data_IF_958082610705
#
_entry.id   IF_958082610705
#
_cell.length_a   1.000
_cell.length_b   1.000
_cell.length_c   1.000
_cell.angle_alpha   90.00
_cell.angle_beta   90.00
_cell.angle_gamma   90.00
#
_symmetry.space_group_name_H-M   'P 1'
#
loop_
_entity.id
_entity.type
_entity.pdbx_description
1 polymer ?
#
# COMPACT_ATOMS: atom_id res chain seq x y z
N UNK A 1 -7.46 6.89 -15.01
CA UNK A 1 -8.84 5.72 -14.83
C UNK A 1 -9.52 6.43 -13.30
N UNK A 2 -9.02 6.47 -12.27
CA UNK A 2 -9.60 7.42 -11.14
C UNK A 2 -11.21 8.16 -11.48
N UNK A 3 -10.86 8.75 -12.46
CA UNK A 3 -11.73 10.33 -13.39
C UNK A 3 -12.70 9.35 -13.63
N UNK A 4 -13.02 8.29 -14.73
CA UNK A 4 -13.11 7.19 -15.30
C UNK A 4 -14.05 6.60 -14.14
N UNK A 5 -13.38 5.90 -12.86
CA UNK A 5 -14.03 5.43 -12.29
C UNK A 5 -15.14 6.03 -11.18
N UNK A 6 -14.75 7.03 -11.40
CA UNK A 6 -15.71 8.34 -10.63
C UNK A 6 -17.05 8.77 -11.46
N UNK A 7 -16.96 8.80 -12.59
CA UNK A 7 -17.53 8.91 -13.62
C UNK A 7 -19.09 7.54 -13.82
N UNK A 8 -18.14 6.64 -13.75
CA UNK A 8 -18.85 5.66 -13.98
C UNK A 8 -19.68 5.03 -12.44
N UNK A 9 -19.53 5.83 -11.19
CA UNK A 9 -20.21 5.67 -10.15
C UNK A 9 -19.48 5.25 -8.88
N UNK A 10 -18.65 4.55 -9.44
CA UNK A 10 -17.50 3.34 -8.25
C UNK A 10 -17.83 3.75 -6.75
N UNK A 11 -18.09 2.88 -5.83
CA UNK A 11 -18.12 3.27 -4.60
C UNK A 11 -16.99 3.27 -4.05
N UNK A 12 -15.95 2.31 -4.22
CA UNK A 12 -14.60 2.14 -3.62
C UNK A 12 -13.47 1.78 -4.28
N UNK A 13 -12.09 2.53 -4.20
CA UNK A 13 -11.06 2.03 -5.36
C UNK A 13 -10.22 1.99 -4.62
N UNK A 14 -9.22 0.79 -4.56
CA UNK A 14 -7.80 0.07 -4.17
C UNK A 14 -6.92 0.48 -4.90
N UNK A 15 -6.11 1.62 -4.50
CA UNK A 15 -4.94 1.91 -5.43
C UNK A 15 -3.89 0.96 -4.83
N UNK A 16 -3.30 0.48 -5.57
CA UNK A 16 -1.46 -0.09 -5.13
C UNK A 16 -0.89 0.26 -5.54
N UNK A 17 0.23 1.28 -4.77
CA UNK A 17 0.55 2.07 -4.77
C UNK A 17 2.45 1.50 -4.51
N UNK A 18 3.55 1.53 -3.81
CA UNK A 18 4.31 1.35 -3.29
C UNK A 18 4.69 1.91 -2.12
N UNK A 19 5.10 1.20 -0.92
CA UNK A 19 6.51 1.59 -0.04
C UNK A 19 7.42 2.69 -0.73
N UNK A 20 7.66 4.04 -0.16
CA UNK A 20 8.53 4.91 -1.08
C UNK A 20 7.49 6.13 -1.13
N UNK A 21 6.50 6.03 -1.70
CA UNK A 21 5.51 6.93 -2.14
C UNK A 21 5.48 8.11 -0.83
N UNK A 22 5.21 9.22 -1.14
CA UNK A 22 4.36 10.04 -0.30
C UNK A 22 5.68 10.34 1.18
N UNK A 23 4.85 9.78 2.59
CA UNK A 23 5.29 9.68 3.58
C UNK A 23 6.21 8.65 4.02
N UNK A 24 6.02 7.59 3.22
CA UNK A 24 6.70 6.52 3.16
C UNK A 24 8.12 6.26 3.21
N UNK A 25 8.28 7.51 1.53
CA UNK A 25 10.26 8.02 1.51
C UNK A 25 10.67 7.58 2.64
N UNK A 26 11.03 8.17 3.77
CA UNK A 26 11.95 7.96 4.95
C UNK A 26 12.07 6.64 5.15
N UNK A 27 11.31 5.60 4.76
CA UNK A 27 11.30 4.20 5.13
C UNK A 27 12.14 3.63 4.20
N UNK A 28 12.77 4.16 3.39
CA UNK A 28 13.70 3.69 2.59
C UNK A 28 14.79 3.98 2.58
N UNK A 29 15.95 3.50 1.88
CA UNK A 29 17.63 3.98 1.78
C UNK A 29 17.65 5.23 0.74
N UNK A 30 18.63 5.99 0.98
CA UNK A 30 18.25 7.06 -0.01
C UNK A 30 18.81 6.70 -1.85
N UNK A 31 19.65 5.37 -1.64
CA UNK A 31 19.88 4.82 -3.14
C UNK A 31 18.49 4.23 -3.66
N UNK A 32 17.58 3.70 -3.03
CA UNK A 32 16.42 3.00 -3.51
C UNK A 32 15.32 4.36 -3.98
N UNK A 33 15.77 5.50 -3.38
CA UNK A 33 14.69 6.61 -3.41
C UNK A 33 15.19 7.28 -4.58
N UNK A 34 16.95 7.11 -5.23
CA UNK A 34 17.07 7.99 -6.51
C UNK A 34 16.81 7.18 -7.19
N UNK A 35 17.25 5.72 -6.79
CA UNK A 35 16.59 4.90 -8.34
C UNK A 35 14.80 4.89 -8.75
N UNK A 36 14.19 4.97 -8.12
CA UNK A 36 12.82 4.94 -7.72
C UNK A 36 12.10 5.99 -8.19
N UNK A 37 12.58 7.38 -7.63
CA UNK A 37 12.22 9.02 -7.39
C UNK A 37 11.06 9.41 -8.37
N UNK A 38 11.65 9.10 -9.89
CA UNK A 38 10.29 9.33 -10.46
C UNK A 38 9.06 8.75 -10.59
N UNK A 39 9.11 7.52 -10.59
CA UNK A 39 8.13 6.08 -10.14
C UNK A 39 7.76 7.30 -9.47
N UNK A 40 8.16 6.75 -7.76
CA UNK A 40 7.13 7.40 -6.72
C UNK A 40 6.99 8.05 -6.44
N UNK A 41 7.40 9.45 -6.94
CA UNK A 41 6.57 10.86 -7.56
C UNK A 41 5.16 10.58 -8.23
N UNK A 42 4.92 9.77 -9.41
CA UNK A 42 3.74 9.49 -10.12
C UNK A 42 3.03 8.85 -9.19
N UNK A 43 3.37 7.96 -8.66
CA UNK A 43 2.58 6.93 -7.52
C UNK A 43 1.79 8.19 -6.35
N UNK A 44 2.76 9.05 -5.70
CA UNK A 44 2.37 9.95 -5.06
C UNK A 44 1.14 11.01 -5.55
N UNK A 45 1.43 11.31 -7.07
CA UNK A 45 0.13 11.77 -7.78
C UNK A 45 -1.09 10.98 -7.40
N UNK A 46 -0.97 10.15 -8.18
CA UNK A 46 -2.10 9.27 -8.24
C UNK A 46 -3.15 8.40 -6.81
N UNK A 47 -2.14 8.65 -5.67
CA UNK A 47 -2.47 8.53 -4.75
C UNK A 47 -3.42 9.55 -3.93
N UNK A 48 -2.84 11.23 -4.02
CA UNK A 48 -3.65 12.54 -3.86
C UNK A 48 -4.51 12.44 -5.04
N UNK A 49 -4.68 12.26 -5.85
CA UNK A 49 -5.74 12.56 -6.89
C UNK A 49 -6.79 11.51 -6.42
N UNK A 50 -6.67 10.27 -5.96
CA UNK A 50 -7.44 9.57 -5.33
C UNK A 50 -8.27 9.71 -4.18
N UNK A 51 -7.74 9.88 -3.37
CA UNK A 51 -8.00 10.97 -1.58
C UNK A 51 -8.81 12.15 -2.18
N UNK A 52 -8.39 12.78 -3.16
CA UNK A 52 -9.41 14.03 -3.45
C UNK A 52 -10.87 13.55 -3.99
N UNK A 53 -11.31 12.64 -4.72
CA UNK A 53 -11.66 12.09 -5.50
C UNK A 53 -13.55 12.26 -4.95
N UNK A 54 -13.29 12.06 -3.64
CA UNK A 54 -14.51 11.50 -2.81
C UNK A 54 -15.08 10.33 -2.67
N UNK A 55 -14.50 9.45 -3.45
CA UNK A 55 -14.67 8.19 -3.61
C UNK A 55 -13.99 7.39 -2.50
N UNK A 56 -14.96 6.60 -1.37
CA UNK A 56 -14.01 5.54 -0.69
C UNK A 56 -12.65 4.67 -0.98
N UNK A 57 -12.05 5.21 -0.64
CA UNK A 57 -10.82 4.42 -1.11
C UNK A 57 -9.37 4.19 0.12
N UNK A 58 -8.69 2.88 -0.33
CA UNK A 58 -7.50 2.41 0.23
C UNK A 58 -6.46 1.99 -0.33
N UNK A 59 -5.63 3.08 0.09
CA UNK A 59 -4.43 2.79 -1.03
C UNK A 59 -3.37 1.92 0.33
N UNK A 60 -2.86 1.25 -1.09
CA UNK A 60 -1.95 0.13 -0.39
C UNK A 60 -0.56 0.00 -0.77
N UNK A 61 0.16 0.21 0.02
CA UNK A 61 1.51 0.55 -0.50
C UNK A 61 2.39 -0.57 -0.19
N UNK A 62 2.71 -1.62 -1.02
CA UNK A 62 3.52 -3.01 -0.75
C UNK A 62 5.19 -2.79 -0.87
N UNK A 63 5.60 -3.36 0.07
CA UNK A 63 7.52 -3.34 -0.05
C UNK A 63 7.85 -3.77 -1.03
N UNK A 64 9.03 -4.22 -1.06
CA UNK A 64 10.28 -4.96 -2.37
C UNK A 64 8.89 -6.20 -2.83
N UNK A 65 8.43 -6.12 -4.07
CA UNK A 65 7.89 -7.48 -4.33
C UNK A 65 8.47 -8.74 -5.05
N UNK A 66 8.38 -9.70 -4.40
CA UNK A 66 8.51 -11.12 -4.80
C UNK A 66 7.60 -12.06 -5.34
N UNK A 67 7.96 -13.00 -6.59
CA UNK A 67 7.13 -14.07 -7.34
C UNK A 67 6.96 -15.27 -6.57
N UNK A 68 7.67 -15.14 -5.26
CA UNK A 68 6.80 -16.66 -4.64
C UNK A 68 5.63 -17.31 -4.56
N UNK A 69 5.25 -18.08 -3.83
CA UNK A 69 4.12 -18.40 -3.01
C UNK A 69 3.59 -17.90 -2.32
N UNK A 70 2.36 -17.37 -1.72
CA UNK A 70 1.84 -16.70 -1.01
C UNK A 70 2.50 -17.37 0.24
N UNK A 71 2.73 -16.87 1.51
CA UNK A 71 3.27 -17.35 2.45
C UNK A 71 2.00 -16.90 3.53
N UNK A 72 0.86 -16.54 3.60
CA UNK A 72 0.06 -15.99 4.46
C UNK A 72 -0.01 -15.30 5.88
N UNK A 73 1.76 -14.90 5.59
CA UNK A 73 1.76 -13.60 6.33
C UNK A 73 2.17 -11.69 5.95
N UNK A 74 1.46 -11.71 5.05
CA UNK A 74 1.13 -10.38 4.61
C UNK A 74 0.27 -9.97 5.55
N UNK A 75 1.03 -8.45 6.05
CA UNK A 75 -0.33 -7.38 7.00
C UNK A 75 0.15 -5.82 6.51
N UNK A 76 -1.06 -5.81 6.86
CA UNK A 76 -1.21 -3.89 6.47
C UNK A 76 -1.01 -2.95 8.09
N UNK A 77 -0.09 -2.28 7.33
CA UNK A 77 0.19 -0.66 8.71
C UNK A 77 0.03 0.04 7.99
N UNK A 78 -0.67 1.11 9.22
CA UNK A 78 -0.41 3.04 8.76
C UNK A 78 1.07 3.33 9.20
N UNK A 79 1.65 2.61 9.71
CA UNK A 79 3.15 3.25 10.26
C UNK A 79 3.97 3.42 9.27
N UNK A 80 3.86 4.48 8.41
CA UNK A 80 5.23 5.17 7.63
C UNK A 80 6.65 4.40 7.60
N UNK A 81 7.25 4.20 9.01
CA UNK A 81 8.31 3.77 9.08
C UNK A 81 8.52 2.46 8.76
N UNK A 82 7.87 1.57 8.63
CA UNK A 82 7.47 0.05 7.94
C UNK A 82 8.15 0.07 6.72
N UNK A 83 9.28 -0.93 6.54
CA UNK A 83 9.79 -1.40 5.50
C UNK A 83 10.13 -2.79 5.12
N UNK A 84 10.00 -3.51 4.18
CA UNK A 84 10.47 -4.86 4.02
C UNK A 84 9.89 -5.24 2.63
N UNK A 85 9.92 -6.89 2.51
CA UNK A 85 9.18 -7.32 0.98
C UNK A 85 7.93 -8.01 1.36
N UNK A 86 7.38 -8.26 0.51
CA UNK A 86 6.24 -9.28 0.66
C UNK A 86 6.02 -10.35 -0.70
N UNK A 87 5.47 -11.20 -0.96
CA UNK A 87 5.11 -11.46 -1.99
C UNK A 87 3.52 -11.11 -2.77
N UNK A 88 3.65 -11.17 -4.31
CA UNK A 88 2.49 -10.58 -4.34
C UNK A 88 1.35 -11.19 -4.67
N UNK A 89 1.57 -12.53 -4.78
CA UNK A 89 0.37 -13.54 -3.92
C UNK A 89 -0.40 -12.86 -2.70
N UNK A 90 0.20 -12.84 -1.41
CA UNK A 90 -0.15 -11.78 -0.69
C UNK A 90 -0.12 -10.61 -0.86
N UNK A 91 -0.16 -9.83 -1.57
CA UNK A 91 -0.72 -8.52 -2.13
C UNK A 91 -2.16 -8.83 -2.18
N UNK A 92 -2.15 -9.56 -3.12
CA UNK A 92 -3.81 -9.36 -4.28
C UNK A 92 -4.57 -10.64 -2.88
N UNK A 93 -4.23 -11.00 -2.24
CA UNK A 93 -5.03 -11.45 -0.40
C UNK A 93 -5.35 -10.56 0.39
N UNK A 94 -4.68 -9.51 0.27
CA UNK A 94 -4.72 -7.93 1.05
C UNK A 94 -6.07 -7.54 0.48
N UNK A 95 -5.63 -7.26 -1.34
CA UNK A 95 -6.12 -6.16 -2.04
C UNK A 95 -7.99 -6.68 -1.53
N UNK A 96 -8.04 -8.18 -1.80
CA UNK A 96 -9.12 -8.90 -2.07
C UNK A 96 -9.79 -8.43 -0.40
N UNK A 97 -9.24 -8.68 0.54
CA UNK A 97 -9.67 -8.65 2.12
C UNK A 97 -10.56 -6.29 2.05
N UNK A 98 -9.47 -6.20 1.62
CA UNK A 98 -9.78 -4.79 1.64
C UNK A 98 -10.92 -4.50 0.85
N UNK A 99 -11.18 -4.77 0.07
CA UNK A 99 -12.50 -4.93 -0.73
C UNK A 99 -13.83 -5.23 -0.01
N UNK A 100 -14.10 -5.86 1.12
CA UNK A 100 -14.92 -6.55 1.41
C UNK A 100 -14.88 -6.06 3.26
N UNK A 101 -13.57 -4.85 3.53
CA UNK A 101 -13.66 -4.64 4.79
C UNK A 101 -13.82 -2.95 5.03
N UNK A 102 -14.59 -2.50 5.89
CA UNK A 102 -14.71 -1.20 6.34
C UNK A 102 -13.98 -0.36 7.25
N UNK A 103 -12.78 -1.69 7.66
CA UNK A 103 -11.48 -1.34 8.89
C UNK A 103 -10.62 -0.27 7.76
N UNK A 104 -10.22 -0.85 6.18
CA UNK A 104 -9.56 -0.12 5.54
C UNK A 104 -10.16 1.35 4.74
N UNK A 105 -10.97 1.71 4.99
CA UNK A 105 -11.90 2.10 4.13
C UNK A 105 -11.03 3.63 5.01
N UNK A 106 -10.77 5.01 3.41
CA UNK A 106 -9.73 5.88 3.44
C UNK A 106 -8.74 6.24 4.35
N UNK A 107 -7.96 4.55 4.09
CA UNK A 107 -6.97 4.43 4.73
C UNK A 107 -5.40 4.85 3.42
N UNK A 108 -4.39 4.83 4.06
CA UNK A 108 -3.21 4.99 3.58
C UNK A 108 -2.33 3.41 4.44
N UNK A 109 -1.97 2.45 3.85
CA UNK A 109 -1.57 1.58 4.14
C UNK A 109 -0.19 0.95 3.23
N UNK A 110 0.73 0.60 4.66
CA UNK A 110 1.95 -0.25 3.94
C UNK A 110 1.87 -1.42 3.92
N UNK A 111 2.21 -2.63 3.16
CA UNK A 111 1.98 -3.85 3.16
C UNK A 111 3.61 -4.50 3.02
N UNK A 112 3.70 -5.63 3.80
CA UNK A 112 5.01 -6.07 4.49
C UNK A 112 4.18 -7.56 4.46
N UNK A 113 5.25 -8.36 4.54
CA UNK A 113 5.33 -9.69 5.03
C UNK A 113 5.75 -9.43 6.51
N UNK A 114 5.11 -10.23 7.55
CA UNK A 114 5.47 -10.14 8.78
C UNK A 114 6.93 -10.75 9.07
N UNK A 115 7.03 -11.57 8.35
CA UNK A 115 8.36 -12.00 8.73
C UNK A 115 9.46 -11.42 7.90
N UNK A 116 9.60 -10.37 7.20
CA UNK A 116 10.15 -10.06 6.11
C UNK A 116 10.45 -8.69 6.23
N UNK A 117 10.08 -7.77 7.71
CA UNK A 117 9.93 -6.34 8.11
C UNK A 117 11.40 -6.26 7.93
N UNK A 118 12.22 -5.02 7.61
CA UNK A 118 13.64 -4.49 8.13
C UNK A 118 13.67 -3.76 9.07
N UNK A 119 14.89 -4.44 9.66
CA UNK A 119 14.89 -3.70 11.56
C UNK A 119 14.00 -4.32 12.26
N UNK A 120 14.05 -4.11 13.75
CA UNK A 120 13.71 -4.54 15.09
C UNK A 120 12.26 -3.10 15.17
N UNK A 121 11.59 -3.07 14.59
CA UNK A 121 10.54 -1.59 14.52
C UNK A 121 9.13 -2.08 14.78
N UNK A 122 8.91 -1.94 16.41
CA UNK A 122 7.47 -2.51 16.87
C UNK A 122 6.16 -1.53 16.35
N UNK A 123 5.51 -2.07 14.86
CA UNK A 123 4.44 -1.28 14.52
C UNK A 123 3.08 -2.09 15.28
N UNK A 124 1.63 -1.25 14.57
CA UNK A 124 0.68 -2.00 14.68
C UNK A 124 -0.18 -2.64 13.38
N UNK A 125 -0.61 -3.72 13.53
CA UNK A 125 -0.81 -4.10 12.51
C UNK A 125 -2.83 -3.96 12.15
N UNK A 126 -2.95 -3.34 11.17
CA UNK A 126 -4.34 -3.21 11.06
C UNK A 126 -5.19 -4.59 10.84
N UNK A 127 -6.34 -5.01 11.79
CA UNK A 127 -6.93 -6.21 11.84
C UNK A 127 -8.25 -5.54 10.87
N UNK A 128 -8.30 -6.37 9.63
CA UNK A 128 -9.60 -6.09 8.76
C UNK A 128 -10.93 -7.24 8.63
N UNK A 129 -11.00 -7.79 10.13
CA UNK A 129 -11.46 -8.64 11.01
C UNK A 129 -13.33 -8.00 10.60
#
# INVERSE_FOLDING_TARGET
LIDAAVKAGVQKFILVSSIGSGNTAAALPPQALETLGPVLIEKEKAENHLIASGMIYTVIRPGGLKSEPATGNGVLTEDCRVAGTIHRADVAQLVCQCLVSDAANNKVLSAVDQQMVYGNLEYEVLGLG
#
